data_IF_370423171436
#
_entry.id   IF_370423171436
#
_cell.length_a   1.000
_cell.length_b   1.000
_cell.length_c   1.000
_cell.angle_alpha   90.00
_cell.angle_beta   90.00
_cell.angle_gamma   90.00
#
_symmetry.space_group_name_H-M   'P 1'
#
loop_
_entity.id
_entity.type
_entity.pdbx_description
1 polymer ?
#
# COMPACT_ATOMS: atom_id res chain seq x y z
N UNK A 1 19.52 -5.50 -40.35
CA UNK A 1 19.17 -4.65 -39.03
C UNK A 1 18.92 -3.18 -39.31
N UNK A 2 18.47 -2.18 -38.50
CA UNK A 2 18.34 -1.19 -38.77
C UNK A 2 19.30 -0.12 -38.83
N UNK A 3 19.72 0.97 -40.04
CA UNK A 3 20.32 1.94 -39.93
C UNK A 3 20.68 2.40 -38.56
N UNK A 4 19.72 3.08 -37.96
CA UNK A 4 19.77 3.44 -36.68
C UNK A 4 20.77 2.58 -35.76
N UNK A 5 20.57 1.94 -35.44
CA UNK A 5 21.11 0.25 -34.39
C UNK A 5 22.78 0.89 -34.68
N UNK A 6 22.91 0.27 -35.79
CA UNK A 6 24.47 0.54 -36.32
C UNK A 6 25.19 2.21 -36.19
N UNK A 7 24.39 3.28 -36.42
CA UNK A 7 24.38 4.60 -35.87
C UNK A 7 24.33 4.76 -34.56
N UNK A 8 23.86 4.01 -33.45
CA UNK A 8 23.73 4.31 -32.07
C UNK A 8 25.30 3.90 -31.66
N UNK A 9 25.33 2.48 -32.21
CA UNK A 9 26.42 1.46 -31.84
C UNK A 9 27.75 2.41 -31.98
N UNK A 10 28.58 2.72 -33.58
CA UNK A 10 28.90 3.26 -33.66
C UNK A 10 29.12 4.99 -32.89
N UNK A 11 28.12 5.29 -32.65
CA UNK A 11 28.25 6.86 -31.65
C UNK A 11 28.50 6.21 -30.27
N UNK A 12 28.28 5.11 -29.24
CA UNK A 12 28.40 5.03 -28.22
C UNK A 12 30.06 4.22 -28.21
N UNK A 13 30.41 3.53 -29.76
CA UNK A 13 32.11 2.90 -29.47
C UNK A 13 33.08 3.98 -29.32
N UNK A 14 32.54 4.95 -30.37
CA UNK A 14 33.60 7.04 -30.21
C UNK A 14 33.57 7.31 -28.98
N UNK A 15 32.27 7.01 -27.98
CA UNK A 15 32.34 7.92 -26.45
C UNK A 15 32.84 7.19 -25.49
N UNK A 16 33.06 5.55 -25.61
CA UNK A 16 34.10 4.79 -25.15
C UNK A 16 35.11 5.20 -25.21
N UNK A 17 35.96 5.38 -26.66
CA UNK A 17 37.17 5.86 -26.67
C UNK A 17 37.21 6.96 -26.17
N UNK A 18 36.20 8.03 -25.84
CA UNK A 18 36.68 9.70 -25.22
C UNK A 18 37.02 9.57 -23.77
N UNK A 19 38.19 9.61 -23.43
CA UNK A 19 38.75 10.01 -22.06
C UNK A 19 38.23 11.12 -21.87
N UNK A 20 37.69 11.09 -20.64
CA UNK A 20 36.85 12.60 -20.05
C UNK A 20 37.56 12.94 -19.25
N UNK A 21 37.99 14.53 -19.44
CA UNK A 21 38.84 14.45 -18.20
C UNK A 21 38.51 14.63 -16.83
N UNK A 22 38.91 14.67 -15.58
CA UNK A 22 38.45 14.41 -14.66
C UNK A 22 38.22 15.90 -13.86
N UNK A 23 37.91 17.19 -14.41
CA UNK A 23 37.83 18.22 -14.01
C UNK A 23 36.31 18.22 -14.57
N UNK A 24 35.81 17.49 -15.59
CA UNK A 24 34.38 17.81 -16.13
C UNK A 24 33.38 16.46 -14.98
N UNK A 25 33.78 15.47 -15.15
CA UNK A 25 33.14 14.49 -14.50
C UNK A 25 32.89 15.00 -12.88
N UNK A 26 33.87 15.42 -12.22
CA UNK A 26 33.57 16.38 -10.81
C UNK A 26 33.48 17.27 -10.90
N UNK A 27 33.07 18.70 -11.81
CA UNK A 27 32.08 19.35 -12.10
C UNK A 27 30.29 18.80 -12.47
N UNK A 28 30.24 18.04 -13.45
CA UNK A 28 29.39 17.42 -13.70
C UNK A 28 28.35 16.68 -12.21
N UNK A 29 29.11 15.68 -11.81
CA UNK A 29 28.98 15.03 -10.43
C UNK A 29 28.07 16.30 -9.26
N UNK A 30 29.33 17.04 -8.95
CA UNK A 30 28.96 18.42 -8.20
C UNK A 30 27.39 18.86 -8.81
N UNK A 31 27.29 19.34 -10.39
CA UNK A 31 26.18 20.22 -10.40
C UNK A 31 24.97 19.12 -10.34
N UNK A 32 24.61 17.83 -10.22
CA UNK A 32 24.11 16.74 -10.65
C UNK A 32 23.48 16.54 -8.75
N UNK A 33 24.61 16.77 -7.88
CA UNK A 33 24.40 16.45 -6.44
C UNK A 33 23.35 17.54 -6.07
N UNK A 34 24.45 19.22 -6.31
CA UNK A 34 23.40 20.70 -5.71
C UNK A 34 22.39 20.01 -6.21
N UNK A 35 21.94 19.92 -7.85
CA UNK A 35 20.25 19.80 -7.89
C UNK A 35 19.39 18.91 -7.08
N UNK A 36 20.24 17.79 -6.78
CA UNK A 36 19.63 16.75 -5.75
C UNK A 36 19.28 17.26 -4.65
N UNK A 37 20.05 18.17 -4.07
CA UNK A 37 20.45 18.68 -2.75
C UNK A 37 19.12 19.92 -2.76
N UNK A 38 18.84 20.10 -4.07
CA UNK A 38 17.82 21.79 -3.79
C UNK A 38 16.68 21.16 -3.92
N UNK A 39 16.49 19.73 -4.60
CA UNK A 39 15.43 19.36 -4.48
C UNK A 39 14.63 18.20 -3.13
N UNK A 40 15.79 17.90 -2.22
CA UNK A 40 15.61 17.71 -1.04
C UNK A 40 15.34 18.61 0.00
N UNK A 41 15.84 20.15 -0.56
CA UNK A 41 16.10 21.41 0.84
C UNK A 41 14.97 21.97 0.83
N UNK A 42 13.73 21.94 0.10
CA UNK A 42 12.71 22.66 0.41
C UNK A 42 11.63 22.52 1.14
N UNK A 43 11.88 21.64 2.10
CA UNK A 43 11.50 21.44 3.32
C UNK A 43 12.34 22.01 4.62
N UNK A 44 11.55 23.17 4.91
CA UNK A 44 12.15 23.86 6.31
C UNK A 44 13.66 24.69 6.03
N UNK A 45 13.13 26.03 5.94
CA UNK A 45 13.55 26.98 6.95
C UNK A 45 12.03 28.23 6.94
N UNK A 46 11.56 28.46 7.75
CA UNK A 46 10.53 29.20 8.45
C UNK A 46 10.84 30.60 8.39
N UNK A 47 9.71 31.84 8.08
CA UNK A 47 9.49 33.16 8.38
C UNK A 47 9.56 34.03 6.96
N UNK A 48 8.84 34.08 5.98
CA UNK A 48 8.10 35.74 6.13
C UNK A 48 6.81 35.82 5.69
N UNK A 49 6.15 37.20 6.12
CA UNK A 49 4.47 36.92 6.28
C UNK A 49 3.86 37.37 4.84
N UNK A 50 2.77 36.52 4.72
CA UNK A 50 2.13 36.86 4.05
C UNK A 50 1.17 37.59 2.66
N UNK A 51 0.88 37.04 1.45
CA UNK A 51 -0.30 37.76 0.79
C UNK A 51 -1.03 36.27 0.24
N UNK A 52 -2.81 36.65 0.31
CA UNK A 52 -3.10 36.48 -1.26
C UNK A 52 -3.96 34.96 -1.27
N UNK A 53 -5.09 34.70 -0.51
CA UNK A 53 -5.99 33.82 -0.81
C UNK A 53 -5.90 33.47 -2.40
N UNK A 54 -5.66 32.08 -2.42
CA UNK A 54 -6.68 31.51 -3.40
C UNK A 54 -7.28 30.37 -3.43
N UNK A 55 -8.72 30.66 -3.81
CA UNK A 55 -9.85 30.15 -3.70
C UNK A 55 -9.70 28.36 -3.70
N UNK A 56 -10.68 27.27 -3.05
CA UNK A 56 -11.01 25.93 -3.30
C UNK A 56 -9.99 25.10 -4.06
N UNK A 57 -9.39 24.40 -3.35
CA UNK A 57 -9.05 23.11 -3.25
C UNK A 57 -8.84 22.03 -2.41
N UNK A 58 -9.34 22.49 -1.26
CA UNK A 58 -9.91 21.50 0.12
C UNK A 58 -10.65 20.65 -0.76
N UNK A 59 -10.15 19.60 -1.43
CA UNK A 59 -11.36 18.16 -1.45
C UNK A 59 -10.61 17.05 -1.40
N UNK A 60 -9.66 16.81 -0.75
CA UNK A 60 -9.24 15.13 -0.37
C UNK A 60 -9.54 15.65 1.71
N UNK A 61 -10.89 14.77 1.21
CA UNK A 61 -11.23 14.27 2.79
C UNK A 61 -10.06 13.21 3.68
N UNK A 62 -9.28 14.44 3.83
CA UNK A 62 -8.68 13.63 5.02
C UNK A 62 -8.71 13.64 6.30
N UNK A 63 -10.32 13.38 6.72
CA UNK A 63 -11.11 13.46 7.74
C UNK A 63 -11.55 12.56 8.29
N UNK A 64 -10.88 11.18 7.65
CA UNK A 64 -10.18 9.64 8.68
C UNK A 64 -9.74 9.33 9.37
N UNK A 65 -8.86 10.32 9.80
CA UNK A 65 -7.68 9.92 10.95
C UNK A 65 -7.74 10.55 12.20
N UNK A 66 -9.38 10.46 12.61
CA UNK A 66 -9.57 10.60 14.30
C UNK A 66 -10.46 9.58 14.71
N UNK A 67 -10.80 8.43 13.72
CA UNK A 67 -11.77 7.50 14.52
C UNK A 67 -10.56 6.82 14.53
N UNK A 68 -10.39 6.01 15.81
CA UNK A 68 -9.24 4.73 15.99
C UNK A 68 -9.78 3.26 14.37
N UNK A 69 -8.71 2.97 14.05
CA UNK A 69 -9.00 2.19 13.02
C UNK A 69 -9.61 0.87 13.74
N UNK A 70 -10.76 0.83 12.83
CA UNK A 70 -11.52 -0.97 13.34
C UNK A 70 -10.46 -1.81 12.78
N UNK A 71 -9.88 -1.99 11.97
CA UNK A 71 -8.91 -2.88 11.64
C UNK A 71 -7.54 -3.19 12.97
N UNK A 72 -7.23 -2.26 13.51
CA UNK A 72 -6.45 -2.10 14.54
C UNK A 72 -6.95 -2.86 15.82
N UNK A 73 -8.02 -3.04 15.76
CA UNK A 73 -9.26 -4.49 17.07
C UNK A 73 -8.61 -5.62 16.85
N UNK A 74 -8.60 -5.75 15.39
CA UNK A 74 -8.51 -7.46 14.52
C UNK A 74 -6.74 -7.15 14.52
N UNK A 75 -6.00 -6.61 13.58
CA UNK A 75 -4.92 -6.86 13.46
C UNK A 75 -3.78 -5.93 14.03
N UNK A 76 -4.14 -5.42 15.28
CA UNK A 76 -3.51 -4.75 16.37
C UNK A 76 -2.56 -3.69 15.59
N UNK A 77 -2.59 -3.35 14.27
CA UNK A 77 -1.80 -2.34 13.72
C UNK A 77 -1.33 -2.59 11.97
N UNK A 78 -1.15 -1.85 11.24
CA UNK A 78 -0.74 -1.72 9.90
C UNK A 78 0.49 -2.78 9.82
N UNK A 79 1.44 -2.71 10.68
CA UNK A 79 2.75 -3.17 10.86
C UNK A 79 2.25 -4.74 10.76
N UNK A 80 1.22 -5.38 11.14
CA UNK A 80 1.01 -7.01 11.61
C UNK A 80 1.02 -7.20 9.62
N UNK A 81 0.10 -6.53 8.56
CA UNK A 81 0.32 -6.89 7.31
C UNK A 81 1.66 -6.71 6.75
N UNK A 82 1.98 -5.03 6.96
CA UNK A 82 3.15 -5.36 6.13
C UNK A 82 4.41 -6.06 6.22
N UNK A 83 4.89 -6.23 7.96
CA UNK A 83 5.59 -7.89 8.39
C UNK A 83 5.54 -8.71 7.57
N UNK A 84 4.57 -9.13 6.69
CA UNK A 84 3.85 -10.34 6.14
C UNK A 84 3.37 -9.82 4.72
N UNK A 85 4.49 -9.00 3.95
CA UNK A 85 4.66 -8.68 2.76
C UNK A 85 3.62 -7.79 2.05
N UNK A 86 2.64 -7.68 2.92
CA UNK A 86 1.11 -6.35 2.36
C UNK A 86 2.15 -5.38 2.26
N UNK A 87 0.94 -4.07 2.09
CA UNK A 87 1.28 -3.14 1.40
C UNK A 87 0.20 -1.97 2.86
N UNK A 88 0.28 -0.65 2.75
CA UNK A 88 0.01 0.12 3.78
C UNK A 88 -1.54 0.28 2.68
N UNK A 89 -1.70 0.40 1.37
CA UNK A 89 -2.66 0.72 0.75
C UNK A 89 -3.89 -0.88 1.26
N UNK A 90 -3.46 -2.12 1.08
CA UNK A 90 -3.68 -3.23 1.64
C UNK A 90 -4.85 -3.07 3.13
N UNK A 91 -4.16 -2.79 3.91
CA UNK A 91 -4.29 -2.15 4.96
C UNK A 91 -5.83 -1.14 5.02
N UNK A 92 -5.50 -0.36 4.33
CA UNK A 92 -6.40 1.19 3.97
C UNK A 92 -7.73 0.24 3.55
N UNK A 93 -7.79 -0.60 2.17
CA UNK A 93 -8.78 -1.50 1.80
C UNK A 93 -9.20 -2.12 2.70
N UNK A 94 -8.86 -2.81 3.92
CA UNK A 94 -9.21 -3.68 4.99
C UNK A 94 -10.12 -2.62 6.08
N UNK A 95 -9.80 -1.67 6.23
CA UNK A 95 -10.43 -0.43 7.36
C UNK A 95 -11.76 -0.07 6.20
N UNK A 96 -11.02 0.08 5.38
CA UNK A 96 -12.54 0.93 4.70
C UNK A 96 -13.61 -0.37 4.38
N UNK A 97 -13.54 -1.62 4.44
CA UNK A 97 -14.15 -2.62 4.46
C UNK A 97 -15.08 -2.65 5.65
N UNK A 98 -13.80 -2.77 6.96
CA UNK A 98 -14.79 -2.69 8.65
C UNK A 98 -15.35 -1.55 8.40
N UNK A 99 -15.14 -0.19 8.19
CA UNK A 99 -16.09 1.15 8.32
C UNK A 99 -17.50 0.64 7.60
N UNK A 100 -17.65 0.23 6.00
CA UNK A 100 -18.48 -0.18 5.27
C UNK A 100 -19.77 -1.80 6.25
N UNK A 101 -19.32 -2.43 6.59
CA UNK A 101 -19.70 -3.48 7.74
C UNK A 101 -20.19 -2.48 8.27
N UNK A 102 -19.86 -2.26 9.60
CA UNK A 102 -19.95 -1.10 10.83
C UNK A 102 -20.95 -0.32 9.96
N UNK A 103 -21.21 0.55 9.10
CA UNK A 103 -22.20 1.70 8.85
C UNK A 103 -23.37 0.64 7.86
N UNK A 104 -22.94 -0.53 7.29
CA UNK A 104 -24.55 -1.49 6.76
C UNK A 104 -25.02 -2.54 7.41
N UNK A 105 -24.42 -3.01 8.91
CA UNK A 105 -24.68 -3.96 9.80
C UNK A 105 -25.15 -3.41 10.81
N UNK A 106 -26.06 -4.07 11.56
CA UNK A 106 -26.06 -4.33 13.24
C UNK A 106 -25.22 -4.45 14.07
N UNK A 107 -25.33 -4.32 15.03
CA UNK A 107 -24.05 -4.20 16.19
C UNK A 107 -23.37 -5.77 16.56
N UNK A 108 -24.70 -6.54 16.46
CA UNK A 108 -24.57 -8.35 16.47
C UNK A 108 -24.17 -8.65 15.35
N UNK A 109 -25.01 -8.09 13.95
CA UNK A 109 -24.00 -8.73 12.54
C UNK A 109 -22.50 -8.26 12.63
N UNK A 110 -22.01 -7.13 12.96
CA UNK A 110 -20.79 -6.58 12.83
C UNK A 110 -19.59 -7.00 13.97
N UNK A 111 -20.30 -7.68 15.03
CA UNK A 111 -19.53 -8.15 16.15
C UNK A 111 -19.28 -9.69 15.81
N UNK A 112 -20.14 -10.39 15.10
CA UNK A 112 -20.19 -11.79 14.45
C UNK A 112 -19.01 -11.64 13.42
N UNK A 113 -19.40 -10.71 12.08
CA UNK A 113 -18.44 -10.26 11.02
C UNK A 113 -16.87 -10.00 11.15
N UNK A 114 -16.46 -9.41 13.01
CA UNK A 114 -15.26 -8.79 13.01
C UNK A 114 -14.97 -10.28 13.95
N UNK A 115 -15.55 -11.04 14.51
CA UNK A 115 -15.43 -12.13 14.77
C UNK A 115 -14.83 -13.27 14.15
N UNK A 116 -15.78 -13.50 12.97
CA UNK A 116 -15.48 -14.42 11.63
C UNK A 116 -14.10 -14.06 11.10
N UNK A 117 -14.18 -12.69 10.44
CA UNK A 117 -12.80 -12.20 10.29
C UNK A 117 -11.74 -12.04 10.64
N UNK A 118 -11.55 -12.18 12.05
CA UNK A 118 -10.57 -12.56 12.93
C UNK A 118 -9.57 -13.61 13.00
N UNK A 119 -10.83 -14.72 12.98
CA UNK A 119 -10.17 -16.11 13.00
C UNK A 119 -9.33 -16.12 11.52
N UNK A 120 -10.33 -15.71 10.22
CA UNK A 120 -9.97 -15.84 8.95
C UNK A 120 -8.53 -15.90 8.93
N UNK A 121 -8.24 -14.34 9.29
CA UNK A 121 -7.13 -13.75 9.48
C UNK A 121 -6.11 -14.19 10.77
N UNK A 122 -6.26 -14.77 11.46
CA UNK A 122 -5.44 -15.51 12.15
C UNK A 122 -5.12 -16.43 11.50
N UNK A 123 -5.86 -17.18 11.14
CA UNK A 123 -5.34 -18.40 10.21
C UNK A 123 -4.40 -17.92 8.94
N UNK A 124 -4.84 -17.03 8.10
CA UNK A 124 -4.05 -16.40 7.21
C UNK A 124 -2.26 -15.85 7.72
N UNK A 125 -2.59 -15.53 8.64
CA UNK A 125 -1.45 -14.46 9.41
C UNK A 125 -0.22 -16.15 9.74
N UNK A 126 -0.94 -17.19 10.00
CA UNK A 126 -0.17 -18.58 10.57
C UNK A 126 0.18 -19.04 9.32
N UNK A 127 -0.26 -18.94 8.01
CA UNK A 127 0.35 -19.71 7.33
C UNK A 127 1.04 -18.76 6.21
N UNK A 128 1.21 -17.08 6.38
CA UNK A 128 1.67 -16.67 5.36
C UNK A 128 3.16 -15.87 6.27
N UNK A 129 3.92 -16.60 5.38
CA UNK A 129 5.21 -16.10 6.09
C UNK A 129 6.01 -14.82 5.62
N UNK A 130 7.10 -14.39 6.01
CA UNK A 130 7.53 -12.75 6.29
C UNK A 130 7.79 -12.24 4.78
N UNK A 131 7.62 -13.11 3.47
CA UNK A 131 7.76 -12.68 2.36
C UNK A 131 6.28 -12.43 1.80
N UNK A 132 5.31 -12.62 2.36
CA UNK A 132 4.11 -12.73 1.98
C UNK A 132 3.51 -14.12 1.07
N UNK A 133 4.55 -15.26 1.12
CA UNK A 133 3.89 -16.59 0.62
C UNK A 133 3.20 -17.55 1.82
N UNK A 134 1.84 -17.80 1.23
CA UNK A 134 1.11 -18.67 2.17
C UNK A 134 1.73 -20.36 1.82
N UNK A 135 1.80 -20.83 3.11
CA UNK A 135 2.47 -22.01 3.59
C UNK A 135 1.18 -22.72 3.80
N UNK A 136 0.05 -23.04 2.40
CA UNK A 136 -1.27 -23.96 3.24
C UNK A 136 -1.06 -25.09 3.92
N UNK A 137 0.25 -25.73 3.69
CA UNK A 137 0.31 -26.71 4.13
C UNK A 137 0.77 -27.49 5.69
N UNK A 138 1.13 -25.92 6.35
CA UNK A 138 1.20 -25.59 7.75
C UNK A 138 0.00 -25.54 8.47
N UNK A 139 -1.45 -25.84 7.62
CA UNK A 139 -2.61 -25.94 8.03
C UNK A 139 -2.85 -27.39 8.54
N UNK A 140 -3.53 -28.40 9.90
CA UNK A 140 -4.13 -28.81 9.85
C UNK A 140 -5.17 -29.16 8.52
N UNK A 141 -5.81 -30.45 8.57
CA UNK A 141 -7.06 -30.70 7.79
C UNK A 141 -7.90 -30.29 8.07
N UNK A 142 -8.43 -29.79 9.55
CA UNK A 142 -9.85 -29.43 10.05
C UNK A 142 -9.47 -28.06 9.41
N UNK A 143 -8.31 -27.30 10.26
CA UNK A 143 -7.93 -25.65 9.83
C UNK A 143 -8.15 -25.55 7.90
N UNK A 144 -7.51 -26.06 7.49
CA UNK A 144 -7.65 -25.60 5.85
C UNK A 144 -8.98 -25.53 5.78
N UNK A 145 -9.74 -27.07 6.04
CA UNK A 145 -11.36 -26.48 5.58
C UNK A 145 -12.11 -25.77 6.75
N UNK A 146 -11.83 -25.31 7.10
CA UNK A 146 -12.52 -23.57 8.29
C UNK A 146 -11.92 -22.22 7.33
N UNK A 147 -10.41 -22.49 6.80
CA UNK A 147 -10.44 -20.98 6.16
C UNK A 147 -10.51 -21.14 4.36
N UNK A 148 -11.03 -22.23 4.17
CA UNK A 148 -11.24 -22.03 2.65
C UNK A 148 -13.07 -22.45 2.39
N UNK A 149 -13.42 -22.94 3.44
CA UNK A 149 -15.10 -22.97 3.13
C UNK A 149 -15.35 -22.64 4.35
N UNK A 150 -15.57 -23.26 5.54
CA UNK A 150 -16.41 -22.58 6.72
C UNK A 150 -16.29 -21.26 7.46
N UNK A 151 -15.03 -20.22 6.87
CA UNK A 151 -14.81 -18.96 7.21
C UNK A 151 -15.41 -18.17 5.52
N UNK A 152 -15.41 -18.24 4.65
CA UNK A 152 -15.92 -17.95 3.71
C UNK A 152 -17.48 -18.32 3.59
N UNK A 153 -18.04 -19.23 4.16
CA UNK A 153 -19.22 -19.32 4.25
C UNK A 153 -20.12 -18.15 4.70
N UNK A 154 -19.08 -18.35 6.01
CA UNK A 154 -19.94 -17.33 7.51
C UNK A 154 -20.21 -15.53 6.93
N UNK A 155 -18.43 -15.64 6.49
CA UNK A 155 -18.41 -14.25 6.11
C UNK A 155 -19.33 -13.53 4.72
N UNK A 156 -19.58 -14.73 3.64
CA UNK A 156 -20.36 -14.17 2.63
C UNK A 156 -21.24 -13.53 2.53
N UNK A 157 -22.43 -14.02 3.49
CA UNK A 157 -23.89 -13.33 3.34
C UNK A 157 -23.81 -11.69 4.09
N UNK A 158 -22.80 -11.63 4.76
CA UNK A 158 -22.80 -9.85 5.49
C UNK A 158 -21.47 -9.20 4.22
N UNK A 159 -20.98 -10.00 3.54
CA UNK A 159 -20.09 -9.61 2.11
C UNK A 159 -21.12 -8.65 1.24
N UNK A 160 -22.66 -9.68 0.62
CA UNK A 160 -23.16 -9.42 0.34
C UNK A 160 -24.06 -7.84 0.68
N UNK A 161 -24.44 -8.01 1.90
CA UNK A 161 -24.86 -6.93 2.41
C UNK A 161 -23.98 -5.93 2.50
N UNK A 162 -23.08 -6.05 2.86
CA UNK A 162 -22.00 -4.68 2.77
C UNK A 162 -21.59 -4.31 1.60
N UNK A 163 -21.73 -5.21 0.45
CA UNK A 163 -21.11 -4.88 -1.22
C UNK A 163 -23.08 -3.91 -1.68
N UNK A 164 -24.05 -4.13 -1.35
CA UNK A 164 -25.03 -4.03 -1.12
C UNK A 164 -25.32 -4.99 -2.50
N UNK A 165 -26.66 -5.71 -2.63
CA UNK A 165 -27.26 -6.32 -3.19
C UNK A 165 -27.93 -5.23 -4.54
N UNK A 166 -27.28 -5.90 -5.58
CA UNK A 166 -27.58 -5.11 -7.03
C UNK A 166 -27.79 -6.63 -7.63
N UNK A 167 -28.23 -7.65 -6.98
CA UNK A 167 -28.96 -8.80 -7.57
C UNK A 167 -31.03 -8.24 -7.66
N UNK A 168 -30.72 -7.11 -9.06
CA UNK A 168 -32.14 -7.01 -9.75
C UNK A 168 -32.18 -7.85 -10.72
#
# INVERSE_FOLDING_TARGET
MSIDKQLRDELLQHAESLKTPPEIESRVYLSYQDYMKQKKGRFLMKKRLLSGIVAVAILIPTAALATPYLADQIFGSSKTIIDRGGTQEDYQEIEKLFQEAKSKLTEEEYAEFSTVMKQLMDLKIKITDQNGVMHEDQLTAEERKQFEEILPQKVAPYFEKIRGGKGK
#
